data_IF_157402808338
#
_entry.id   IF_157402808338
#
_cell.length_a   1.000
_cell.length_b   1.000
_cell.length_c   1.000
_cell.angle_alpha   90.00
_cell.angle_beta   90.00
_cell.angle_gamma   90.00
#
_symmetry.space_group_name_H-M   'P 1'
#
loop_
_entity.id
_entity.type
_entity.pdbx_description
1 polymer ?
#
# COMPACT_ATOMS: atom_id res chain seq x y z
N UNK A 1 1.51 45.58 -11.76
CA UNK A 1 1.79 44.20 -11.77
C UNK A 1 2.02 43.20 -12.90
N UNK A 2 3.25 43.01 -14.19
CA UNK A 2 2.97 42.46 -15.19
C UNK A 2 2.62 40.80 -14.89
N UNK A 3 1.72 40.01 -15.18
CA UNK A 3 1.15 38.75 -15.53
C UNK A 3 2.25 38.52 -16.21
N UNK A 4 3.44 37.30 -15.79
CA UNK A 4 4.07 36.79 -16.83
C UNK A 4 3.32 35.68 -17.51
N UNK A 5 2.93 35.41 -18.61
CA UNK A 5 2.16 34.79 -19.36
C UNK A 5 3.09 33.06 -18.98
N UNK A 6 2.44 32.44 -18.51
CA UNK A 6 2.67 31.04 -18.05
C UNK A 6 2.54 30.22 -19.26
N UNK A 7 3.54 29.35 -19.90
CA UNK A 7 3.79 28.64 -21.08
C UNK A 7 3.35 27.30 -20.39
N UNK A 8 2.51 25.95 -21.24
CA UNK A 8 2.53 24.83 -20.98
C UNK A 8 3.77 24.02 -21.23
N UNK A 9 3.78 23.15 -20.38
CA UNK A 9 5.08 22.42 -20.71
C UNK A 9 4.58 21.54 -21.96
N UNK A 10 5.88 20.93 -22.82
CA UNK A 10 5.95 20.16 -23.88
C UNK A 10 5.28 18.93 -23.48
N UNK A 11 4.63 17.52 -24.24
CA UNK A 11 3.99 16.49 -23.89
C UNK A 11 5.25 15.60 -23.62
N UNK A 12 6.78 15.81 -23.79
CA UNK A 12 7.55 15.59 -23.77
C UNK A 12 8.22 15.00 -22.62
N UNK A 13 8.16 16.70 -21.89
CA UNK A 13 8.75 17.20 -20.58
C UNK A 13 7.59 16.61 -19.54
N UNK A 14 6.20 16.64 -19.91
CA UNK A 14 4.73 15.71 -19.18
C UNK A 14 5.04 14.41 -19.11
N UNK A 15 5.83 13.39 -20.10
CA UNK A 15 6.12 11.91 -20.19
C UNK A 15 7.03 12.25 -19.31
N UNK A 16 8.20 12.34 -19.38
CA UNK A 16 9.28 12.17 -18.54
C UNK A 16 8.96 12.90 -16.75
N UNK A 17 7.90 13.67 -16.67
CA UNK A 17 7.71 13.76 -15.10
C UNK A 17 7.16 13.30 -14.61
N UNK A 18 5.89 11.98 -15.78
CA UNK A 18 4.76 11.29 -15.13
C UNK A 18 5.63 10.26 -15.13
N UNK A 19 6.93 9.41 -15.69
CA UNK A 19 7.69 8.69 -15.79
C UNK A 19 8.29 8.47 -14.43
N UNK A 20 8.86 9.43 -13.61
CA UNK A 20 9.39 9.85 -12.31
C UNK A 20 8.14 9.83 -11.40
N UNK A 21 6.97 10.31 -11.80
CA UNK A 21 6.14 10.30 -10.51
C UNK A 21 5.68 8.82 -10.35
N UNK A 22 5.62 8.11 -11.55
CA UNK A 22 4.88 6.58 -11.35
C UNK A 22 6.26 5.75 -10.68
N UNK A 23 7.22 6.17 -11.15
CA UNK A 23 8.51 4.96 -10.41
C UNK A 23 9.49 5.43 -9.32
N UNK A 24 9.11 6.76 -8.65
CA UNK A 24 9.70 6.92 -7.66
C UNK A 24 8.79 7.33 -6.76
N UNK A 25 7.63 7.18 -7.02
CA UNK A 25 6.04 7.03 -5.91
C UNK A 25 6.12 8.54 -5.50
N UNK A 26 6.91 10.01 -6.41
CA UNK A 26 6.90 10.87 -5.70
C UNK A 26 5.16 11.60 -5.96
N UNK A 27 4.63 12.65 -4.87
CA UNK A 27 4.09 12.92 -5.02
C UNK A 27 4.68 14.83 -5.46
N UNK A 28 4.05 15.69 -6.96
CA UNK A 28 4.70 16.36 -7.22
C UNK A 28 3.41 17.33 -6.66
N UNK A 29 4.20 19.32 -6.43
CA UNK A 29 2.98 20.41 -6.45
C UNK A 29 2.43 19.98 -7.88
N UNK A 30 0.80 20.53 -7.88
CA UNK A 30 -0.06 21.02 -8.99
C UNK A 30 0.50 21.93 -10.16
N UNK A 31 1.46 22.48 -9.89
CA UNK A 31 1.78 22.92 -10.80
C UNK A 31 3.06 22.85 -12.19
N UNK A 32 3.60 21.72 -11.30
CA UNK A 32 4.42 20.77 -12.40
C UNK A 32 4.09 20.00 -13.33
N UNK A 33 2.38 19.84 -13.55
CA UNK A 33 2.05 19.78 -14.46
C UNK A 33 1.05 20.66 -15.52
N UNK A 34 1.22 21.98 -14.79
CA UNK A 34 0.52 22.82 -15.64
C UNK A 34 1.44 23.92 -16.10
N UNK A 35 2.73 24.23 -14.75
CA UNK A 35 3.84 25.24 -15.60
C UNK A 35 4.88 24.67 -16.50
N UNK A 36 5.37 24.95 -17.25
CA UNK A 36 6.47 24.39 -18.22
C UNK A 36 8.21 24.53 -17.21
N UNK A 37 7.80 25.92 -16.77
CA UNK A 37 9.17 25.93 -15.65
C UNK A 37 9.14 24.99 -14.57
N UNK A 38 8.19 24.94 -13.77
CA UNK A 38 7.81 23.68 -12.46
C UNK A 38 8.15 22.47 -13.27
N UNK A 39 7.70 22.18 -14.35
CA UNK A 39 7.66 20.83 -15.04
C UNK A 39 9.23 20.59 -15.04
N UNK A 40 10.02 21.74 -15.59
CA UNK A 40 11.23 21.40 -16.01
C UNK A 40 12.42 21.22 -14.85
N UNK A 41 12.41 22.44 -13.88
CA UNK A 41 12.82 22.29 -12.53
C UNK A 41 12.48 21.04 -12.23
N UNK A 42 11.44 20.27 -11.61
CA UNK A 42 10.87 18.79 -10.82
C UNK A 42 11.90 18.27 -11.98
N UNK A 43 12.17 17.83 -13.26
CA UNK A 43 12.47 16.51 -14.11
C UNK A 43 13.86 16.79 -13.65
N UNK A 44 14.71 18.16 -13.50
CA UNK A 44 16.24 17.92 -13.70
C UNK A 44 16.41 18.15 -11.99
N UNK A 45 15.38 18.23 -11.19
CA UNK A 45 16.07 18.25 -9.63
C UNK A 45 16.25 16.33 -9.70
N UNK A 46 15.17 16.07 -10.06
CA UNK A 46 15.63 14.26 -9.84
C UNK A 46 16.44 14.17 -10.71
N UNK A 47 16.46 14.28 -11.80
CA UNK A 47 17.90 13.58 -13.06
C UNK A 47 18.97 14.07 -12.37
N UNK A 48 19.46 14.91 -11.45
CA UNK A 48 20.92 15.42 -11.07
C UNK A 48 20.52 14.54 -9.51
N UNK A 49 19.58 14.39 -8.33
CA UNK A 49 19.44 13.71 -7.33
C UNK A 49 19.67 12.15 -7.41
N UNK A 50 18.69 11.73 -8.36
CA UNK A 50 18.33 10.20 -8.27
C UNK A 50 19.60 9.26 -8.22
N UNK A 51 19.17 8.48 -7.53
CA UNK A 51 20.65 7.10 -7.02
C UNK A 51 21.11 7.35 -8.23
N UNK A 52 22.03 6.46 -8.21
CA UNK A 52 22.93 5.85 -9.65
C UNK A 52 22.19 4.58 -9.77
N UNK A 53 21.82 3.56 -8.94
CA UNK A 53 21.08 2.70 -9.13
C UNK A 53 19.37 3.15 -9.77
N UNK A 54 18.87 4.52 -9.57
CA UNK A 54 17.46 4.67 -10.05
C UNK A 54 17.80 5.00 -11.33
N UNK A 55 18.88 5.69 -11.74
CA UNK A 55 19.21 6.44 -13.04
C UNK A 55 19.48 5.20 -14.22
N UNK A 56 19.89 3.68 -13.70
CA UNK A 56 20.16 2.55 -14.32
C UNK A 56 18.62 1.95 -14.71
N UNK A 57 17.80 2.14 -13.90
CA UNK A 57 16.64 1.97 -13.83
C UNK A 57 16.10 2.29 -15.36
N UNK A 58 15.64 3.63 -14.75
CA UNK A 58 15.14 4.12 -16.17
C UNK A 58 15.66 4.63 -17.52
N UNK A 59 16.80 3.75 -17.71
CA UNK A 59 17.63 3.79 -18.76
C UNK A 59 17.27 2.58 -18.98
N UNK A 60 17.23 1.71 -17.98
CA UNK A 60 16.61 -0.01 -18.80
C UNK A 60 15.10 -0.02 -19.16
N UNK A 61 14.55 0.72 -18.69
CA UNK A 61 13.49 0.25 -19.35
C UNK A 61 12.84 1.08 -20.56
N UNK A 62 14.02 2.54 -20.59
CA UNK A 62 13.69 2.85 -22.40
C UNK A 62 14.35 2.24 -23.19
N UNK A 63 15.94 1.19 -22.96
CA UNK A 63 15.92 0.53 -23.54
C UNK A 63 14.87 -0.73 -23.71
N UNK A 64 14.18 -1.23 -23.03
CA UNK A 64 13.03 -1.91 -23.61
C UNK A 64 12.02 -1.40 -24.00
N UNK A 65 11.30 0.05 -23.62
CA UNK A 65 10.60 0.51 -24.80
C UNK A 65 11.31 0.90 -26.38
N UNK A 66 12.57 0.68 -26.50
CA UNK A 66 12.85 1.12 -27.92
C UNK A 66 13.62 -0.49 -28.71
N UNK A 67 13.51 -1.46 -27.52
CA UNK A 67 13.85 -3.24 -28.41
C UNK A 67 12.53 -4.06 -28.29
N UNK A 68 11.68 -3.75 -27.53
CA UNK A 68 10.78 -4.36 -26.85
C UNK A 68 11.02 -5.69 -26.02
N UNK A 69 12.87 -6.37 -25.67
CA UNK A 69 13.23 -6.99 -24.92
C UNK A 69 13.33 -6.22 -23.38
N UNK A 70 12.55 -7.11 -22.56
CA UNK A 70 12.59 -7.33 -21.30
C UNK A 70 14.24 -6.87 -20.63
N UNK A 71 14.48 -6.10 -19.88
CA UNK A 71 15.83 -5.97 -19.24
C UNK A 71 16.25 -7.15 -18.57
N UNK A 72 17.81 -7.66 -18.44
CA UNK A 72 17.86 -8.89 -17.79
C UNK A 72 17.52 -8.36 -16.49
N UNK A 73 16.79 -9.40 -15.76
CA UNK A 73 16.73 -9.05 -14.31
C UNK A 73 17.61 -9.24 -13.48
N UNK A 74 19.10 -9.54 -13.94
CA UNK A 74 20.04 -9.73 -13.21
C UNK A 74 20.44 -8.44 -12.66
N UNK A 75 19.98 -7.43 -13.33
CA UNK A 75 20.51 -5.76 -12.52
C UNK A 75 19.86 -5.13 -11.29
N UNK A 76 18.78 -5.97 -11.27
CA UNK A 76 17.99 -5.65 -9.72
C UNK A 76 18.74 -6.42 -9.00
N UNK A 77 19.97 -5.63 -8.79
CA UNK A 77 20.85 -6.06 -7.31
C UNK A 77 20.20 -5.99 -6.11
N UNK A 78 20.45 -7.33 -5.53
CA UNK A 78 19.98 -7.05 -3.72
C UNK A 78 19.46 -5.84 -3.30
N UNK A 79 20.49 -4.81 -3.64
CA UNK A 79 20.43 -3.45 -2.59
C UNK A 79 19.41 -2.70 -3.28
N UNK A 80 18.60 -2.79 -4.35
CA UNK A 80 17.42 -2.01 -4.80
C UNK A 80 16.33 -2.53 -4.08
N UNK A 81 16.33 -3.71 -3.75
CA UNK A 81 14.96 -4.11 -3.05
C UNK A 81 15.08 -3.95 -1.94
N UNK A 82 16.19 -4.27 -0.99
CA UNK A 82 16.69 -3.00 0.07
C UNK A 82 16.62 -1.65 0.12
N UNK A 83 16.77 -0.95 -0.77
CA UNK A 83 16.59 0.68 -0.78
C UNK A 83 15.25 0.77 -1.00
N UNK A 84 14.12 0.43 -1.83
CA UNK A 84 13.20 0.29 -1.83
C UNK A 84 12.22 -0.75 -0.68
N UNK A 85 12.72 -1.48 -0.26
CA UNK A 85 12.04 -1.80 1.10
C UNK A 85 12.32 -1.33 2.51
N UNK A 86 13.63 -0.43 2.40
CA UNK A 86 14.00 0.65 3.94
C UNK A 86 13.25 1.94 3.40
N UNK A 87 12.75 2.47 2.36
CA UNK A 87 12.49 3.40 1.85
C UNK A 87 10.89 3.31 2.17
N UNK A 88 10.32 1.81 1.52
CA UNK A 88 8.93 1.95 2.36
C UNK A 88 8.72 1.76 3.82
N UNK A 89 9.65 1.51 4.36
CA UNK A 89 9.85 0.78 5.67
C UNK A 89 9.59 2.36 6.61
N UNK A 90 10.89 3.30 6.27
CA UNK A 90 10.65 4.86 6.14
C UNK A 90 9.58 5.29 6.15
N UNK A 91 8.42 5.56 5.28
CA UNK A 91 7.22 6.14 5.03
C UNK A 91 6.17 5.57 5.33
N UNK A 92 6.76 4.00 5.89
CA UNK A 92 5.57 3.20 6.87
C UNK A 92 5.91 3.57 8.38
N UNK A 93 6.79 3.91 8.88
CA UNK A 93 7.54 4.30 9.73
C UNK A 93 6.76 5.70 10.52
N UNK A 94 7.05 6.51 9.21
CA UNK A 94 6.88 7.85 9.48
C UNK A 94 5.22 8.17 9.05
N UNK A 95 4.41 7.53 8.70
CA UNK A 95 2.76 7.43 8.69
C UNK A 95 2.58 6.99 9.63
N UNK A 96 3.24 5.67 10.96
CA UNK A 96 2.84 5.13 12.13
C UNK A 96 3.20 6.59 13.16
N UNK A 97 4.43 7.32 12.91
CA UNK A 97 4.66 8.07 14.04
C UNK A 97 3.97 9.64 13.43
N UNK A 98 3.33 9.96 12.36
CA UNK A 98 2.29 11.15 11.72
C UNK A 98 1.50 10.88 10.79
N UNK A 99 0.25 9.90 11.30
CA UNK A 99 -0.61 9.32 10.78
C UNK A 99 -1.56 10.46 10.18
N UNK A 100 -1.46 12.19 10.70
CA UNK A 100 -2.06 13.12 10.11
C UNK A 100 -2.05 13.69 8.31
N UNK A 101 -0.81 13.38 8.20
CA UNK A 101 0.07 13.97 6.60
C UNK A 101 -0.87 13.67 5.50
N UNK A 102 -1.47 12.75 5.26
CA UNK A 102 -2.34 11.85 4.11
C UNK A 102 -3.53 11.82 3.29
N UNK A 103 -4.52 12.28 4.05
CA UNK A 103 -5.86 12.07 4.12
C UNK A 103 -6.17 13.57 3.78
N UNK A 104 -6.73 14.31 3.16
CA UNK A 104 -7.44 15.95 2.86
C UNK A 104 -8.89 15.49 3.62
N UNK A 105 -9.34 14.25 3.57
CA UNK A 105 -10.83 14.27 4.38
C UNK A 105 -10.68 13.80 6.06
N UNK A 106 -9.74 13.46 6.35
CA UNK A 106 -9.45 12.92 7.95
C UNK A 106 -9.12 13.51 9.08
N UNK A 107 -9.39 14.41 9.16
CA UNK A 107 -9.51 15.77 10.17
C UNK A 107 -10.69 16.03 11.22
N UNK A 108 -10.78 15.15 12.06
CA UNK A 108 -11.50 15.75 13.40
C UNK A 108 -12.70 15.22 13.64
N UNK A 109 -13.23 13.63 12.83
CA UNK A 109 -14.20 12.67 13.89
C UNK A 109 -13.49 12.30 14.58
N UNK A 110 -13.06 12.74 16.30
CA UNK A 110 -12.98 11.87 17.35
C UNK A 110 -14.13 10.81 17.28
N UNK A 111 -15.29 10.76 17.09
CA UNK A 111 -16.14 9.91 17.05
C UNK A 111 -16.33 9.03 15.68
N UNK A 112 -16.42 7.55 16.36
CA UNK A 112 -16.14 6.89 15.45
C UNK A 112 -17.11 6.74 13.95
N UNK A 113 -16.89 6.08 12.80
CA UNK A 113 -17.79 5.95 12.03
C UNK A 113 -18.85 4.69 11.97
N UNK A 114 -19.89 5.24 11.51
CA UNK A 114 -21.40 4.37 11.71
C UNK A 114 -20.77 3.18 11.29
N UNK A 115 -19.96 2.71 9.88
CA UNK A 115 -19.17 1.71 9.90
C UNK A 115 -18.90 0.49 10.72
N UNK A 116 -17.74 1.74 11.82
CA UNK A 116 -17.25 1.06 12.98
C UNK A 116 -18.04 0.71 13.99
N UNK A 117 -19.30 1.19 13.89
CA UNK A 117 -20.16 1.39 15.23
C UNK A 117 -21.17 0.00 15.55
N UNK A 118 -21.58 -0.23 14.10
CA UNK A 118 -22.42 -1.16 13.20
C UNK A 118 -21.24 -2.66 13.23
N UNK A 119 -19.34 -2.22 12.89
CA UNK A 119 -19.37 -3.45 13.06
C UNK A 119 -18.32 -3.73 14.54
N UNK A 120 -18.70 -2.75 15.37
CA UNK A 120 -18.15 -3.25 17.36
C UNK A 120 -19.80 -4.25 17.59
N UNK A 121 -20.62 -3.47 17.32
CA UNK A 121 -22.18 -4.08 17.98
C UNK A 121 -22.09 -5.40 17.06
N UNK A 122 -21.58 -5.78 15.89
CA UNK A 122 -21.93 -7.27 15.13
C UNK A 122 -21.35 -7.96 16.66
N UNK A 123 -19.46 -7.85 16.70
CA UNK A 123 -18.61 -8.16 17.28
C UNK A 123 -19.29 -8.47 18.85
N UNK A 124 -19.93 -7.32 19.65
CA UNK A 124 -20.39 -7.56 20.54
C UNK A 124 -21.08 -8.47 21.11
N UNK A 125 -22.56 -8.57 19.94
CA UNK A 125 -23.30 -9.49 19.86
C UNK A 125 -22.65 -11.14 19.62
N UNK A 126 -21.72 -11.55 19.41
CA UNK A 126 -21.06 -12.58 18.57
C UNK A 126 -20.74 -13.11 19.37
N UNK A 127 -19.72 -11.88 20.68
CA UNK A 127 -19.12 -12.40 21.81
C UNK A 127 -19.87 -12.27 23.48
N UNK A 128 -21.00 -12.21 22.88
CA UNK A 128 -21.96 -11.79 23.98
C UNK A 128 -21.08 -10.68 25.30
N UNK A 129 -20.63 -9.61 24.34
CA UNK A 129 -20.39 -8.67 25.85
C UNK A 129 -20.83 -6.92 25.57
N UNK A 130 -21.18 -6.75 26.23
CA UNK A 130 -21.91 -5.26 26.11
C UNK A 130 -20.74 -4.48 26.04
N UNK A 131 -21.25 -3.30 24.87
CA UNK A 131 -20.42 -2.10 24.07
C UNK A 131 -19.91 -1.10 24.92
N UNK A 132 -18.77 -1.01 25.56
CA UNK A 132 -18.12 0.40 26.63
C UNK A 132 -18.85 1.48 26.27
N UNK A 133 -19.31 2.18 26.83
CA UNK A 133 -19.55 4.02 26.47
C UNK A 133 -18.64 4.51 26.21
N UNK A 134 -17.55 4.39 26.29
CA UNK A 134 -16.28 4.86 25.54
C UNK A 134 -16.16 4.76 23.92
N UNK A 135 -16.27 3.43 23.78
CA UNK A 135 -16.02 2.59 22.23
C UNK A 135 -17.17 3.02 21.67
N UNK A 136 -18.44 3.95 21.99
CA UNK A 136 -19.13 4.74 20.77
C UNK A 136 -19.01 5.59 20.96
N UNK A 137 -18.02 6.74 21.52
CA UNK A 137 -17.87 8.23 21.25
C UNK A 137 -16.15 8.18 21.38
N UNK A 138 -15.52 7.58 21.41
CA UNK A 138 -14.21 7.65 20.66
C UNK A 138 -13.36 6.51 19.77
N UNK A 139 -13.22 7.36 18.85
CA UNK A 139 -12.66 6.37 17.47
C UNK A 139 -11.89 5.60 17.75
N UNK A 140 -10.73 5.97 18.56
CA UNK A 140 -9.53 5.36 18.82
C UNK A 140 -9.48 3.99 19.84
N UNK A 141 -10.52 4.05 20.88
CA UNK A 141 -11.63 2.93 21.89
C UNK A 141 -12.08 2.24 21.11
N UNK A 142 -12.76 2.90 19.77
CA UNK A 142 -13.80 1.73 19.26
C UNK A 142 -12.83 0.94 18.10
N UNK A 143 -11.59 1.85 17.37
CA UNK A 143 -10.88 0.91 16.83
C UNK A 143 -10.00 -0.33 17.71
N UNK A 144 -9.34 -0.20 18.47
CA UNK A 144 -9.01 -0.79 20.00
C UNK A 144 -9.93 -2.19 20.18
N UNK A 145 -10.93 -1.76 20.66
CA UNK A 145 -12.22 -2.77 20.78
C UNK A 145 -12.43 -3.78 19.79
N UNK A 146 -12.52 -3.04 18.55
CA UNK A 146 -12.14 -3.94 17.17
C UNK A 146 -11.00 -4.89 16.87
N UNK A 147 -10.12 -4.24 16.83
CA UNK A 147 -8.44 -4.72 16.79
C UNK A 147 -8.93 -6.23 17.60
N UNK A 148 -8.99 -5.71 19.06
CA UNK A 148 -8.91 -6.91 20.29
C UNK A 148 -10.06 -7.86 19.81
N UNK A 149 -11.60 -8.15 19.38
CA UNK A 149 -12.28 -8.50 19.17
C UNK A 149 -11.88 -9.68 18.10
N UNK A 150 -11.27 -8.63 16.98
CA UNK A 150 -10.78 -9.33 16.15
C UNK A 150 -9.43 -10.34 15.71
N UNK A 151 -8.60 -10.11 17.13
CA UNK A 151 -7.50 -11.38 17.38
C UNK A 151 -7.90 -12.61 17.62
N UNK A 152 -8.76 -12.50 18.66
CA UNK A 152 -9.39 -13.60 19.41
C UNK A 152 -10.75 -14.41 18.79
N UNK A 153 -11.26 -13.81 17.40
CA UNK A 153 -12.51 -14.24 16.72
C UNK A 153 -11.72 -15.66 15.87
N UNK A 154 -12.57 -16.71 16.22
CA UNK A 154 -12.68 -17.82 15.33
C UNK A 154 -12.64 -17.66 14.03
N UNK A 155 -11.99 -18.35 13.22
CA UNK A 155 -11.97 -18.57 11.84
C UNK A 155 -13.93 -19.32 11.87
N UNK A 156 -14.33 -18.60 10.11
CA UNK A 156 -15.72 -18.93 10.29
C UNK A 156 -15.47 -20.51 9.37
N UNK A 157 -16.20 -21.34 9.73
CA UNK A 157 -16.27 -22.86 8.61
C UNK A 157 -16.16 -22.67 7.15
N UNK A 158 -16.82 -21.16 6.40
CA UNK A 158 -16.61 -21.53 5.09
C UNK A 158 -14.78 -20.61 5.07
N UNK A 159 -13.96 -20.38 6.18
CA UNK A 159 -12.16 -19.73 6.10
C UNK A 159 -12.04 -21.08 6.03
N UNK A 160 -12.22 -22.15 6.98
CA UNK A 160 -11.73 -23.21 7.10
C UNK A 160 -11.62 -24.10 6.13
N UNK A 161 -12.58 -23.71 5.68
CA UNK A 161 -13.26 -24.36 4.01
C UNK A 161 -12.09 -24.63 2.83
N UNK A 162 -12.00 -23.02 2.98
CA UNK A 162 -11.30 -22.27 1.94
C UNK A 162 -9.44 -22.84 2.10
N UNK A 163 -9.16 -22.70 3.30
CA UNK A 163 -7.81 -23.27 3.79
C UNK A 163 -7.35 -24.52 3.39
N UNK A 164 -8.24 -25.39 3.85
CA UNK A 164 -8.23 -27.27 3.44
C UNK A 164 -8.41 -27.13 2.04
N UNK A 165 -9.32 -26.47 1.10
CA UNK A 165 -8.76 -26.73 -0.03
C UNK A 165 -7.74 -26.06 -1.08
N UNK A 166 -7.16 -25.13 -0.31
CA UNK A 166 -5.83 -24.43 -0.83
C UNK A 166 -4.41 -25.46 -0.23
N UNK A 167 -4.74 -26.01 0.93
CA UNK A 167 -3.68 -27.13 1.22
C UNK A 167 -3.52 -28.37 1.08
N UNK A 168 -4.62 -28.88 0.33
CA UNK A 168 -5.37 -29.98 -0.47
C UNK A 168 -4.61 -30.03 -1.98
N UNK A 169 -4.68 -28.66 -2.45
CA UNK A 169 -4.12 -28.60 -3.87
C UNK A 169 -2.74 -28.49 -3.86
N UNK A 170 -2.28 -27.71 -2.88
CA UNK A 170 -0.61 -27.62 -2.61
C UNK A 170 -0.02 -28.76 -2.13
N UNK A 171 -1.29 -30.25 -1.89
CA UNK A 171 -0.38 -31.36 -1.26
C UNK A 171 0.15 -30.98 0.31
N UNK A 172 0.11 -30.23 1.11
CA UNK A 172 0.43 -29.81 2.32
C UNK A 172 -0.91 -29.43 3.45
N UNK A 173 -0.06 -29.99 4.99
CA UNK A 173 -1.26 -29.66 5.87
C UNK A 173 -1.58 -28.68 6.00
N UNK A 174 -2.85 -28.15 6.80
CA UNK A 174 -2.83 -27.10 7.02
C UNK A 174 -2.14 -26.79 8.40
N UNK A 175 -0.88 -26.04 9.54
CA UNK A 175 -0.66 -25.80 10.37
C UNK A 175 -1.90 -25.35 11.85
N UNK A 176 -1.76 -25.91 12.38
CA UNK A 176 -2.86 -25.69 13.64
C UNK A 176 -3.15 -24.04 14.24
N UNK A 177 -1.57 -23.96 14.03
CA UNK A 177 -1.70 -22.58 14.72
C UNK A 177 -1.93 -21.70 13.41
N UNK A 178 -2.60 -21.62 12.24
CA UNK A 178 -3.06 -21.03 11.25
C UNK A 178 -4.89 -21.46 11.86
N UNK A 179 -5.05 -22.11 11.94
CA UNK A 179 -6.58 -22.46 12.49
C UNK A 179 -7.01 -21.99 13.63
N UNK A 180 -5.97 -21.21 14.51
CA UNK A 180 -6.42 -20.80 15.92
C UNK A 180 -7.10 -19.28 16.17
N UNK A 181 -7.02 -18.55 14.73
CA UNK A 181 -7.53 -17.25 14.87
C UNK A 181 -7.91 -17.24 13.53
N UNK A 182 -9.30 -16.31 13.25
CA UNK A 182 -9.74 -16.19 11.93
C UNK A 182 -8.63 -14.73 11.53
N UNK A 183 -7.53 -14.41 11.95
CA UNK A 183 -7.19 -13.87 11.32
C UNK A 183 -5.62 -14.15 10.65
N UNK A 184 -5.13 -15.08 11.22
CA UNK A 184 -4.07 -15.95 10.89
C UNK A 184 -4.69 -16.97 9.79
N UNK A 185 -6.08 -17.50 10.20
CA UNK A 185 -6.27 -18.56 8.44
C UNK A 185 -6.28 -17.50 7.47
N UNK A 186 -7.29 -16.31 7.65
CA UNK A 186 -7.25 -15.07 6.82
C UNK A 186 -6.34 -14.83 5.56
N UNK A 187 -4.94 -14.57 6.05
CA UNK A 187 -3.76 -14.34 6.07
C UNK A 187 -2.78 -15.58 5.50
N UNK A 188 -3.05 -16.89 5.50
CA UNK A 188 -2.62 -17.87 5.08
C UNK A 188 -3.46 -18.41 3.81
N UNK A 189 -4.79 -18.19 3.79
CA UNK A 189 -5.27 -18.07 2.85
C UNK A 189 -5.21 -17.25 1.36
N UNK A 190 -4.83 -16.09 1.85
CA UNK A 190 -4.62 -15.17 0.69
C UNK A 190 -3.16 -15.73 0.08
N UNK A 191 -2.36 -15.74 1.13
CA UNK A 191 -0.77 -16.70 0.60
C UNK A 191 -0.95 -17.16 -0.33
N UNK A 192 -1.34 -18.73 0.08
CA UNK A 192 -1.75 -19.68 -0.72
C UNK A 192 -2.56 -19.71 -2.10
N UNK A 193 -3.28 -19.24 -1.86
CA UNK A 193 -4.37 -18.82 -3.06
C UNK A 193 -3.18 -17.99 -3.88
N UNK A 194 -2.34 -17.16 -4.02
CA UNK A 194 -1.43 -16.69 -4.71
C UNK A 194 -0.51 -17.39 -5.63
N UNK A 195 -0.25 -18.72 -4.37
CA UNK A 195 0.86 -19.41 -4.81
C UNK A 195 0.25 -20.41 -5.31
N UNK A 196 -1.00 -20.82 -5.55
CA UNK A 196 -1.73 -21.94 -6.25
C UNK A 196 -1.70 -21.12 -8.22
N UNK A 197 -1.98 -20.24 -7.74
CA UNK A 197 -2.39 -19.25 -8.51
C UNK A 197 -1.17 -18.85 -9.99
N UNK A 198 -0.33 -18.79 -8.88
CA UNK A 198 1.20 -18.54 -9.55
C UNK A 198 1.82 -20.11 -10.14
N UNK A 199 2.12 -21.07 -9.15
CA UNK A 199 2.49 -22.51 -10.08
C UNK A 199 1.50 -23.45 -10.83
N UNK A 200 0.10 -22.80 -11.19
CA UNK A 200 -0.45 -23.42 -11.81
C UNK A 200 -1.22 -24.73 -11.31
N UNK A 201 -1.19 -24.98 -9.84
CA UNK A 201 -1.41 -26.04 -9.24
C UNK A 201 -3.08 -25.24 -9.02
#
# INVERSE_FOLDING_TARGET
MVKKKTRKPSEKLLRTAKGIVKYHFVIPKKEVFLEAEACREFVEYYQKNLPSTDKQLYNSEKLEERTGLAPPLKIIGNNYLMHHWNSMVEEIAYFIENPAFGYPEAFDSRIPSERMLKFAQALAREFSVEIPSRVLREKNCCSAFLDHYQRIRQPTEKLLQSARTYAARAGIDVPSKVLATRLATMSWVCIMKRLCEFEGI
#
